data_IF_634150273986
#
_entry.id   IF_634150273986
#
_cell.length_a   1.000
_cell.length_b   1.000
_cell.length_c   1.000
_cell.angle_alpha   90.00
_cell.angle_beta   90.00
_cell.angle_gamma   90.00
#
_symmetry.space_group_name_H-M   'P 1'
#
loop_
_entity.id
_entity.type
_entity.pdbx_description
1 polymer ?
#
# COMPACT_ATOMS: atom_id res chain seq x y z
N UNK A 1 5.39 7.55 8.51
CA UNK A 1 4.54 8.71 7.86
C UNK A 1 3.57 9.44 8.70
N UNK A 2 3.56 10.67 8.17
CA UNK A 2 2.58 11.66 8.87
C UNK A 2 1.20 11.91 8.56
N UNK A 3 0.03 12.17 8.54
CA UNK A 3 -0.68 13.03 7.41
C UNK A 3 -1.80 13.70 8.21
N UNK A 4 -2.02 14.84 8.07
CA UNK A 4 -2.48 15.72 9.29
C UNK A 4 -4.33 16.03 8.53
N UNK A 5 -5.05 15.33 8.93
CA UNK A 5 -6.67 15.47 8.57
C UNK A 5 -7.24 16.71 9.23
N UNK A 6 -8.33 17.03 8.97
CA UNK A 6 -8.93 18.14 9.72
C UNK A 6 -9.26 17.69 11.13
N UNK A 7 -9.81 16.59 11.10
CA UNK A 7 -10.36 15.90 12.66
C UNK A 7 -9.16 15.15 13.55
N UNK A 8 -8.12 14.99 12.71
CA UNK A 8 -6.81 14.50 13.54
C UNK A 8 -5.72 14.14 12.96
N UNK A 9 -4.71 13.94 13.61
CA UNK A 9 -3.35 13.35 12.53
C UNK A 9 -2.89 11.72 12.39
N UNK A 10 -3.46 11.32 11.36
CA UNK A 10 -3.01 9.77 11.13
C UNK A 10 -1.09 9.76 10.75
N UNK A 11 -0.83 8.54 11.37
CA UNK A 11 0.20 8.40 11.62
C UNK A 11 0.29 6.74 11.02
N UNK A 12 0.87 6.59 10.21
CA UNK A 12 1.66 5.29 9.47
C UNK A 12 3.04 4.80 10.01
N UNK A 13 3.26 4.09 11.14
CA UNK A 13 4.53 3.51 11.63
C UNK A 13 4.54 2.00 11.36
N UNK A 14 5.87 1.77 11.75
CA UNK A 14 6.04 0.24 12.05
C UNK A 14 5.07 -0.40 13.27
N UNK A 15 4.76 -1.52 13.16
CA UNK A 15 3.75 -1.72 13.95
C UNK A 15 4.35 -2.50 15.36
N UNK A 16 5.55 -2.74 15.19
CA UNK A 16 6.67 -3.26 16.61
C UNK A 16 6.77 -1.76 17.52
N UNK A 17 7.24 -0.68 16.64
CA UNK A 17 7.19 0.93 17.36
C UNK A 17 5.41 0.63 17.70
N UNK A 18 4.70 0.82 17.75
CA UNK A 18 2.88 1.16 17.89
C UNK A 18 3.16 0.04 19.13
N UNK A 19 3.49 -1.00 19.45
CA UNK A 19 3.41 -1.72 20.41
C UNK A 19 4.09 -1.33 21.29
N UNK A 20 5.84 -1.04 20.97
CA UNK A 20 6.41 -0.88 22.01
C UNK A 20 5.98 0.40 23.12
N UNK A 21 5.00 1.34 22.64
CA UNK A 21 4.58 2.87 23.06
C UNK A 21 3.33 3.09 23.46
N UNK A 22 2.50 1.32 23.25
CA UNK A 22 0.76 1.20 23.98
C UNK A 22 -0.11 1.83 23.50
N UNK A 23 0.01 2.42 21.75
CA UNK A 23 -0.39 2.94 20.85
C UNK A 23 -1.99 2.15 20.20
N UNK A 24 -2.66 2.58 20.11
CA UNK A 24 -3.88 1.75 19.96
C UNK A 24 -3.92 2.14 18.23
N UNK A 25 -4.16 1.11 17.30
CA UNK A 25 -3.56 1.05 15.87
C UNK A 25 -4.75 0.24 15.08
N UNK A 26 -5.63 0.82 14.13
CA UNK A 26 -6.48 -0.15 13.09
C UNK A 26 -6.03 0.13 12.21
N UNK A 27 -5.87 -1.05 11.51
CA UNK A 27 -5.26 -1.64 10.21
C UNK A 27 -3.72 -2.45 10.17
N UNK A 28 -3.69 -3.27 10.41
CA UNK A 28 -2.33 -3.99 10.55
C UNK A 28 -1.90 -4.46 8.84
N UNK A 29 -1.03 -3.63 8.63
CA UNK A 29 -0.66 -3.70 6.46
C UNK A 29 0.85 -4.44 6.60
N UNK A 30 0.62 -5.02 5.45
CA UNK A 30 2.01 -5.12 4.64
C UNK A 30 2.09 -4.28 3.79
N UNK A 31 3.45 -3.14 3.59
CA UNK A 31 3.39 -2.47 2.25
C UNK A 31 4.27 -2.97 1.03
N UNK A 32 3.52 -2.54 -0.19
CA UNK A 32 3.67 -3.12 -1.45
C UNK A 32 4.32 -2.16 -1.71
N UNK A 33 5.47 -1.63 -2.15
CA UNK A 33 6.11 -0.80 -2.92
C UNK A 33 5.80 -1.03 -4.45
N UNK A 34 5.70 0.08 -5.31
CA UNK A 34 5.26 0.20 -6.82
C UNK A 34 6.55 0.77 -7.68
N UNK A 35 7.79 -0.23 -8.19
CA UNK A 35 8.56 0.55 -8.39
C UNK A 35 7.94 0.93 -10.15
N UNK A 36 7.36 2.13 -10.39
CA UNK A 36 7.55 2.41 -11.72
C UNK A 36 8.52 3.42 -11.81
N UNK A 37 8.82 3.16 -13.31
CA UNK A 37 9.99 4.19 -13.97
C UNK A 37 8.87 4.73 -15.18
N UNK A 38 9.06 6.23 -14.53
CA UNK A 38 8.38 7.05 -14.79
C UNK A 38 8.80 7.37 -16.59
N UNK A 39 7.46 6.82 -17.45
CA UNK A 39 7.11 7.51 -18.89
C UNK A 39 5.75 7.64 -18.80
N UNK A 40 4.95 8.22 -19.68
CA UNK A 40 3.77 8.47 -19.84
C UNK A 40 2.84 7.35 -19.85
N UNK A 41 3.49 6.59 -19.01
CA UNK A 41 2.22 5.08 -19.26
C UNK A 41 1.34 4.94 -17.68
N UNK A 42 1.98 5.69 -17.11
CA UNK A 42 1.42 5.82 -15.40
C UNK A 42 -0.13 6.40 -15.33
N UNK A 43 -0.50 6.63 -16.16
CA UNK A 43 -2.14 6.86 -16.52
C UNK A 43 -2.89 5.99 -16.14
N UNK A 44 -3.21 5.37 -15.56
CA UNK A 44 -4.21 4.17 -14.92
C UNK A 44 -3.58 3.15 -14.84
N UNK A 45 -2.15 3.20 -14.33
CA UNK A 45 -1.66 1.93 -13.77
C UNK A 45 -2.23 1.53 -12.29
N UNK A 46 -2.48 2.87 -11.45
CA UNK A 46 -3.19 2.57 -10.03
C UNK A 46 -4.67 2.35 -10.21
N UNK A 47 -5.01 2.88 -11.30
CA UNK A 47 -6.71 2.44 -11.83
C UNK A 47 -6.13 0.84 -11.88
N UNK A 48 -5.90 0.25 -12.52
CA UNK A 48 -5.91 -1.24 -12.84
C UNK A 48 -5.34 -2.15 -11.88
N UNK A 49 -4.76 -1.89 -11.10
CA UNK A 49 -4.10 -2.44 -10.01
C UNK A 49 -5.41 -2.23 -8.68
N UNK A 50 -6.17 -1.35 -8.20
CA UNK A 50 -7.15 -0.86 -7.63
C UNK A 50 -8.21 -2.27 -8.14
N UNK A 51 -8.33 -2.23 -9.34
CA UNK A 51 -9.91 -3.09 -9.76
C UNK A 51 -8.98 -4.08 -9.74
N UNK A 52 -7.79 -4.58 -9.73
CA UNK A 52 -7.63 -6.01 -10.09
C UNK A 52 -7.75 -6.53 -8.04
N UNK A 53 -7.42 -5.60 -7.70
CA UNK A 53 -7.75 -6.00 -5.99
C UNK A 53 -9.10 -6.04 -5.40
N UNK A 54 -9.69 -4.93 -5.71
CA UNK A 54 -11.26 -5.24 -5.70
C UNK A 54 -11.82 -6.87 -6.22
N UNK A 55 -11.14 -6.59 -7.56
CA UNK A 55 -11.89 -7.97 -8.27
C UNK A 55 -11.94 -9.59 -7.03
N UNK A 56 -10.08 -9.16 -6.03
CA UNK A 56 -10.11 -10.16 -5.22
C UNK A 56 -10.56 -9.86 -4.14
N UNK A 57 -11.76 -9.05 -3.65
CA UNK A 57 -12.49 -8.15 -2.40
C UNK A 57 -11.00 -7.85 -1.36
N UNK A 58 -9.73 -7.50 -2.03
CA UNK A 58 -9.17 -6.76 -0.73
C UNK A 58 -9.26 -5.41 -0.72
N UNK A 59 -8.58 -4.86 0.65
CA UNK A 59 -9.01 -3.84 0.71
C UNK A 59 -7.54 -3.22 0.55
N UNK A 60 -7.21 -1.82 -0.26
CA UNK A 60 -6.04 -1.21 0.02
C UNK A 60 -5.97 0.29 0.19
N UNK A 61 -4.89 0.69 0.94
CA UNK A 61 -5.30 2.35 1.05
C UNK A 61 -3.58 2.53 0.05
N UNK A 62 -3.96 3.50 -0.33
CA UNK A 62 -2.59 3.94 -1.66
C UNK A 62 -2.12 4.73 -1.02
N UNK A 63 -0.71 5.28 -1.18
CA UNK A 63 -0.08 6.79 -0.59
C UNK A 63 0.71 6.55 -1.42
N UNK A 64 0.48 7.60 -2.14
CA UNK A 64 1.16 8.34 -3.53
C UNK A 64 2.51 9.12 -3.03
N UNK A 65 3.92 8.37 -3.68
CA UNK A 65 5.05 9.10 -3.30
C UNK A 65 5.38 9.86 -4.43
N UNK A 66 6.99 10.71 -4.11
CA UNK A 66 7.35 11.57 -5.26
C UNK A 66 7.52 10.31 -6.61
N UNK A 67 9.17 9.14 -5.56
CA UNK A 67 8.89 8.32 -6.37
C UNK A 67 8.18 6.85 -7.15
N UNK A 68 7.71 6.84 -5.76
CA UNK A 68 6.78 5.11 -6.02
C UNK A 68 5.38 5.38 -5.05
N UNK A 69 4.65 4.83 -5.60
CA UNK A 69 3.07 4.88 -5.10
C UNK A 69 3.41 3.58 -4.02
N UNK A 70 2.66 3.66 -2.63
CA UNK A 70 2.78 2.80 -2.24
C UNK A 70 1.95 2.12 -0.97
N UNK A 71 1.07 1.00 -1.45
CA UNK A 71 0.06 0.03 -1.25
C UNK A 71 0.50 -0.68 0.52
N UNK A 72 -0.75 -0.27 0.66
CA UNK A 72 -1.02 -1.17 2.44
C UNK A 72 -2.06 -2.16 2.55
N UNK A 73 -1.59 -3.10 2.08
CA UNK A 73 -2.63 -4.30 2.26
C UNK A 73 -2.57 -4.65 3.84
N UNK A 74 -4.34 -5.63 3.93
CA UNK A 74 -4.52 -6.07 5.20
C UNK A 74 -3.48 -7.29 5.30
N UNK A 75 -2.70 -7.51 6.28
CA UNK A 75 -1.31 -8.32 6.54
C UNK A 75 -1.43 -10.08 5.84
N UNK A 76 -3.09 -10.25 6.39
CA UNK A 76 -3.70 -11.65 6.18
C UNK A 76 -3.58 -12.21 4.52
N UNK A 77 -4.34 -10.76 3.99
CA UNK A 77 -4.66 -10.71 2.01
C UNK A 77 -2.79 -10.78 1.61
N UNK A 78 -2.02 -10.27 1.98
CA UNK A 78 -0.93 -10.27 1.34
C UNK A 78 -0.06 -11.31 0.31
N UNK A 79 -0.53 -12.46 0.41
CA UNK A 79 -0.08 -13.49 -0.58
C UNK A 79 -0.83 -13.01 -1.71
N UNK A 80 -2.45 -13.50 -1.59
CA UNK A 80 -3.36 -13.16 -2.57
C UNK A 80 -3.50 -11.71 -3.40
N UNK A 81 -3.03 -10.79 -2.47
CA UNK A 81 -2.70 -9.42 -3.02
C UNK A 81 -1.51 -9.29 -4.30
N UNK A 82 -0.35 -10.58 -3.90
CA UNK A 82 0.91 -10.20 -4.69
C UNK A 82 0.77 -11.14 -5.41
N UNK A 83 -0.68 -11.87 -6.09
CA UNK A 83 -0.86 -12.70 -7.14
C UNK A 83 -1.13 -11.82 -7.96
N UNK A 84 -1.80 -10.74 -8.06
CA UNK A 84 -2.50 -9.51 -9.32
C UNK A 84 -1.09 -9.31 -10.08
N UNK A 85 0.24 -9.35 -9.63
CA UNK A 85 1.50 -8.68 -10.06
C UNK A 85 1.80 -9.95 -11.27
N UNK A 86 2.46 -9.45 -12.37
CA UNK A 86 2.88 -10.23 -13.10
C UNK A 86 4.53 -10.77 -12.65
N UNK A 87 5.14 -11.85 -12.68
CA UNK A 87 6.58 -12.14 -12.42
C UNK A 87 7.56 -11.73 -12.96
N UNK A 88 7.35 -10.89 -14.10
CA UNK A 88 7.62 -9.90 -14.55
C UNK A 88 7.65 -9.03 -15.07
N UNK A 89 8.00 -7.46 -14.90
CA UNK A 89 7.77 -6.43 -15.24
C UNK A 89 7.51 -5.29 -14.70
N UNK A 90 7.06 -5.49 -13.23
CA UNK A 90 6.86 -4.79 -11.80
C UNK A 90 7.93 -5.18 -10.65
N UNK A 91 8.84 -4.09 -10.42
CA UNK A 91 9.36 -4.81 -9.35
C UNK A 91 8.54 -3.91 -8.12
N UNK A 92 8.42 -5.43 -7.45
CA UNK A 92 7.52 -4.87 -6.03
C UNK A 92 8.17 -5.23 -4.98
N UNK A 93 8.85 -4.10 -4.11
CA UNK A 93 8.98 -4.93 -2.13
C UNK A 93 7.75 -4.67 -1.49
N UNK A 94 8.07 -5.61 -0.51
CA UNK A 94 7.13 -6.34 0.48
C UNK A 94 7.72 -5.84 1.91
#
# INVERSE_FOLDING_TARGET
MIFKEQEATTVILPLDVAKAHGLEYTFPSKLITLNIHSSLEAVGFITEISRKLTDLNIPCNVVAGYYHDHLFIPEAMLEKAISIFPKSGIKTTV
#
